data_IF_974786896171
#
_entry.id   IF_974786896171
#
_cell.length_a   1.000
_cell.length_b   1.000
_cell.length_c   1.000
_cell.angle_alpha   90.00
_cell.angle_beta   90.00
_cell.angle_gamma   90.00
#
_symmetry.space_group_name_H-M   'P 1'
#
loop_
_entity.id
_entity.type
_entity.pdbx_description
1 polymer ?
#
# COMPACT_ATOMS: atom_id res chain seq x y z
N UNK A 1 16.23 -27.95 -11.05
CA UNK A 1 17.56 -28.27 -10.25
C UNK A 1 17.54 -28.78 -8.98
N UNK A 2 17.73 -29.92 -8.81
CA UNK A 2 17.55 -30.66 -6.96
C UNK A 2 18.91 -29.64 -6.36
N UNK A 3 18.32 -29.06 -4.97
CA UNK A 3 19.38 -28.78 -4.63
C UNK A 3 19.24 -29.20 -3.05
N UNK A 4 20.38 -29.04 -2.14
CA UNK A 4 20.50 -29.90 -1.06
C UNK A 4 20.35 -28.31 0.10
N UNK A 5 19.65 -28.89 0.86
CA UNK A 5 19.42 -28.28 2.38
C UNK A 5 21.14 -28.29 3.59
N UNK A 6 21.44 -27.43 3.54
CA UNK A 6 22.73 -27.26 4.38
C UNK A 6 22.47 -26.49 5.56
N UNK A 7 23.52 -26.93 6.72
CA UNK A 7 23.28 -25.89 7.71
C UNK A 7 23.91 -24.68 7.58
N UNK A 8 23.23 -23.58 8.52
CA UNK A 8 23.56 -22.37 8.53
C UNK A 8 23.78 -21.81 9.67
N UNK A 9 24.78 -21.99 10.83
CA UNK A 9 24.56 -21.31 11.85
C UNK A 9 23.58 -22.54 12.99
N UNK A 10 22.69 -22.01 13.59
CA UNK A 10 21.64 -22.66 14.11
C UNK A 10 20.77 -23.02 13.48
N UNK A 11 20.51 -22.69 12.11
CA UNK A 11 19.50 -23.04 11.07
C UNK A 11 19.97 -23.42 9.91
N UNK A 12 19.10 -24.17 9.08
CA UNK A 12 18.95 -24.93 7.77
C UNK A 12 18.86 -23.84 6.92
N UNK A 13 19.44 -23.97 5.63
CA UNK A 13 19.34 -23.04 4.53
C UNK A 13 19.94 -24.22 2.91
N UNK A 14 19.00 -23.30 1.82
CA UNK A 14 19.22 -23.59 0.42
C UNK A 14 19.79 -22.78 -0.38
N UNK A 15 20.69 -22.90 -0.80
CA UNK A 15 21.67 -22.08 -1.84
C UNK A 15 20.85 -21.73 -2.74
N UNK A 16 20.12 -21.01 -3.48
CA UNK A 16 19.45 -20.56 -4.39
C UNK A 16 20.54 -19.87 -5.55
N UNK A 17 20.83 -20.54 -7.10
CA UNK A 17 21.89 -20.17 -7.50
C UNK A 17 21.23 -19.05 -7.64
N UNK A 18 22.28 -18.19 -8.64
CA UNK A 18 22.17 -16.73 -9.43
C UNK A 18 20.92 -16.10 -10.13
N UNK A 19 20.50 -17.14 -11.29
CA UNK A 19 19.64 -17.41 -11.93
C UNK A 19 18.32 -17.40 -11.48
N UNK A 20 18.33 -17.79 -10.17
CA UNK A 20 16.97 -18.06 -9.14
C UNK A 20 16.77 -16.47 -8.75
N UNK A 21 17.54 -15.95 -7.99
CA UNK A 21 17.89 -14.69 -7.51
C UNK A 21 17.27 -13.60 -8.91
N UNK A 22 17.56 -13.81 -9.87
CA UNK A 22 17.21 -12.49 -10.69
C UNK A 22 15.84 -12.67 -11.14
N UNK A 23 15.39 -14.38 -11.56
CA UNK A 23 13.89 -14.34 -11.71
C UNK A 23 13.40 -13.97 -10.77
N UNK A 24 13.81 -13.98 -9.35
CA UNK A 24 12.78 -13.37 -8.20
C UNK A 24 12.57 -11.76 -8.29
N UNK A 25 13.98 -10.76 -8.98
CA UNK A 25 13.73 -9.51 -8.94
C UNK A 25 14.84 -9.47 -7.41
N UNK A 26 15.25 -9.86 -6.79
CA UNK A 26 15.50 -10.15 -5.51
C UNK A 26 17.44 -9.84 -5.64
N UNK A 27 17.83 -8.61 -5.52
CA UNK A 27 19.29 -8.42 -5.23
C UNK A 27 20.04 -9.29 -4.17
N UNK A 28 21.19 -9.39 -4.14
CA UNK A 28 21.95 -9.85 -2.86
C UNK A 28 21.91 -9.51 -1.78
N UNK A 29 21.45 -10.32 -0.75
CA UNK A 29 21.52 -9.49 1.26
C UNK A 29 19.63 -8.69 1.10
N UNK A 30 18.88 -9.23 0.01
CA UNK A 30 17.09 -8.51 -0.21
C UNK A 30 16.54 -9.62 0.52
N UNK A 31 15.08 -8.48 1.15
CA UNK A 31 14.44 -9.48 2.30
C UNK A 31 13.70 -10.63 0.99
N UNK A 32 13.37 -11.99 1.25
CA UNK A 32 12.53 -12.35 0.97
C UNK A 32 11.48 -12.98 2.00
N UNK A 33 10.24 -13.43 1.50
CA UNK A 33 9.47 -13.53 2.32
C UNK A 33 8.96 -15.57 2.07
N UNK A 34 8.67 -16.55 3.17
CA UNK A 34 8.46 -17.79 2.58
C UNK A 34 6.94 -17.97 2.90
N UNK A 35 6.58 -18.32 2.02
CA UNK A 35 5.03 -18.53 1.88
C UNK A 35 4.84 -20.21 2.57
N UNK A 36 4.57 -20.60 3.28
CA UNK A 36 3.91 -22.09 3.78
C UNK A 36 2.77 -22.51 3.23
N UNK A 37 2.49 -23.92 2.30
CA UNK A 37 1.26 -24.27 2.04
C UNK A 37 1.73 -25.60 1.78
N UNK A 38 0.60 -26.71 1.67
CA UNK A 38 0.83 -27.98 2.13
C UNK A 38 1.10 -28.56 0.95
N UNK A 39 2.73 -29.33 1.11
CA UNK A 39 3.55 -29.97 0.76
C UNK A 39 4.90 -28.76 0.06
N UNK A 40 4.28 -27.70 -0.59
CA UNK A 40 5.30 -26.52 -0.71
C UNK A 40 5.73 -24.97 -0.33
N UNK A 41 6.75 -24.81 0.04
CA UNK A 41 6.97 -23.86 0.63
C UNK A 41 7.17 -22.66 -0.60
N UNK A 42 6.68 -21.35 -1.15
CA UNK A 42 6.95 -20.66 -2.18
C UNK A 42 7.68 -19.32 -1.94
N UNK A 43 9.09 -18.88 -2.19
CA UNK A 43 9.53 -17.48 -1.57
C UNK A 43 9.68 -16.61 -2.68
N UNK A 44 8.99 -15.55 -1.89
CA UNK A 44 8.68 -14.30 -3.39
C UNK A 44 9.32 -12.88 -2.56
N UNK A 45 9.80 -11.89 -3.42
CA UNK A 45 10.40 -10.99 -2.73
C UNK A 45 9.36 -10.40 -1.47
N UNK A 46 10.10 -10.23 -0.31
CA UNK A 46 9.15 -9.35 0.62
C UNK A 46 8.67 -8.02 0.09
N UNK A 47 7.76 -7.86 0.38
CA UNK A 47 6.94 -6.57 0.37
C UNK A 47 7.79 -5.68 1.51
N UNK A 48 8.33 -4.48 1.04
CA UNK A 48 8.55 -3.52 1.78
C UNK A 48 7.81 -3.40 3.02
N UNK A 49 7.95 -3.17 3.82
CA UNK A 49 6.94 -2.74 4.87
C UNK A 49 6.11 -1.37 4.61
N UNK A 50 4.74 -1.30 5.05
CA UNK A 50 4.11 -0.61 4.58
C UNK A 50 5.05 0.68 5.50
N UNK A 51 4.91 2.06 5.01
CA UNK A 51 5.45 2.85 5.56
C UNK A 51 7.48 3.34 6.07
N UNK A 52 7.82 1.87 5.47
CA UNK A 52 8.83 1.54 5.94
C UNK A 52 10.07 2.86 4.79
N UNK A 53 10.87 3.59 5.49
CA UNK A 53 11.57 4.83 5.02
C UNK A 53 10.76 6.01 5.48
N UNK A 54 9.30 5.85 6.28
CA UNK A 54 8.19 7.63 6.12
C UNK A 54 9.23 8.10 7.35
N UNK A 55 9.78 7.29 8.64
CA UNK A 55 10.21 7.97 9.18
C UNK A 55 11.32 8.93 8.97
N UNK A 56 12.83 8.22 8.28
CA UNK A 56 13.40 9.02 7.53
C UNK A 56 13.30 10.03 6.93
N UNK A 57 12.11 9.65 5.85
CA UNK A 57 12.29 10.98 4.87
C UNK A 57 10.96 11.98 5.66
N UNK A 58 10.12 11.60 6.91
CA UNK A 58 9.66 12.71 7.43
C UNK A 58 10.39 13.79 8.23
N UNK A 59 11.43 12.86 8.87
CA UNK A 59 12.70 14.09 9.46
C UNK A 59 13.40 14.41 8.56
N UNK A 60 13.78 14.40 7.11
CA UNK A 60 14.62 14.83 5.95
C UNK A 60 13.46 15.76 5.48
N UNK A 61 12.42 16.20 5.52
CA UNK A 61 11.27 17.06 5.24
C UNK A 61 11.01 17.75 6.75
N UNK A 62 10.88 17.87 7.53
CA UNK A 62 11.11 18.56 8.71
C UNK A 62 12.45 19.43 8.63
N UNK A 63 13.74 18.49 8.47
CA UNK A 63 14.56 19.62 8.65
C UNK A 63 14.97 20.72 7.12
N UNK A 64 14.01 20.29 6.16
CA UNK A 64 14.54 21.66 4.95
C UNK A 64 13.01 22.18 5.03
N UNK A 65 12.27 21.98 6.47
CA UNK A 65 11.52 22.92 6.44
C UNK A 65 10.30 23.30 5.44
N UNK A 66 9.28 23.90 5.53
CA UNK A 66 7.84 24.02 4.96
C UNK A 66 7.97 24.95 3.53
N UNK A 67 7.70 24.86 2.48
CA UNK A 67 8.36 25.95 1.43
C UNK A 67 6.85 27.14 1.70
N UNK A 68 6.88 28.09 1.23
CA UNK A 68 5.89 28.93 0.97
C UNK A 68 4.46 28.67 0.95
N UNK A 69 4.67 27.69 -0.64
CA UNK A 69 3.53 27.01 -0.91
C UNK A 69 2.60 26.09 0.33
N UNK A 70 3.67 25.27 0.59
CA UNK A 70 3.43 24.17 1.52
C UNK A 70 2.71 24.95 3.16
N UNK A 71 3.33 26.24 3.44
CA UNK A 71 2.62 26.91 4.24
C UNK A 71 1.32 27.53 3.75
N UNK A 72 0.91 27.63 2.57
CA UNK A 72 -0.41 28.68 2.27
C UNK A 72 -1.40 27.33 2.12
N UNK A 73 -1.73 26.56 1.83
CA UNK A 73 -1.82 25.08 1.73
C UNK A 73 -2.38 24.61 3.14
N UNK A 74 -1.20 24.74 3.84
CA UNK A 74 -1.57 24.14 5.60
C UNK A 74 -2.73 25.29 6.41
N UNK A 75 -2.06 26.20 5.55
CA UNK A 75 -3.23 27.84 6.85
C UNK A 75 -4.34 28.02 5.84
N UNK A 76 -4.61 27.29 4.41
CA UNK A 76 -5.70 27.66 4.00
C UNK A 76 -6.72 27.51 4.77
N UNK A 77 -7.57 28.70 4.62
CA UNK A 77 -9.12 28.76 5.58
C UNK A 77 -10.33 27.27 4.28
N UNK A 78 -10.54 26.32 5.26
CA UNK A 78 -10.77 25.41 4.68
C UNK A 78 -12.44 25.21 5.23
N UNK A 79 -12.60 26.78 5.88
CA UNK A 79 -14.14 26.83 5.78
C UNK A 79 -14.34 28.25 5.00
N UNK A 80 -13.72 29.07 4.11
CA UNK A 80 -14.14 29.87 3.11
C UNK A 80 -14.98 29.78 2.11
N UNK A 81 -15.01 28.36 1.08
CA UNK A 81 -15.57 27.88 0.29
C UNK A 81 -16.44 26.75 0.72
N UNK A 82 -16.86 26.57 2.37
CA UNK A 82 -18.28 25.89 2.02
C UNK A 82 -19.28 27.07 1.49
N UNK A 83 -19.22 28.06 0.58
CA UNK A 83 -20.85 28.61 0.16
C UNK A 83 -21.47 27.49 0.10
N UNK A 84 -22.51 27.34 1.10
CA UNK A 84 -23.88 26.46 0.69
C UNK A 84 -24.38 26.58 -0.66
N UNK A 85 -23.81 27.72 -1.39
CA UNK A 85 -24.19 28.54 -2.56
C UNK A 85 -23.69 27.73 -3.67
N UNK A 86 -22.05 27.48 -3.49
CA UNK A 86 -21.10 27.01 -4.31
C UNK A 86 -21.55 25.15 -4.25
N UNK A 87 -21.80 24.63 -3.65
CA UNK A 87 -22.16 23.17 -3.19
C UNK A 87 -23.56 22.79 -3.55
N UNK A 88 -24.19 23.69 -4.05
CA UNK A 88 -25.48 23.22 -4.48
C UNK A 88 -26.70 23.29 -3.59
N UNK A 89 -27.87 23.08 -3.58
CA UNK A 89 -28.51 22.17 -2.57
C UNK A 89 -27.96 20.92 -2.29
N UNK A 90 -27.56 20.65 -1.13
CA UNK A 90 -27.64 19.49 -0.63
C UNK A 90 -28.35 18.18 -1.21
N UNK A 91 -27.86 16.70 -1.75
CA UNK A 91 -28.48 16.07 -2.41
C UNK A 91 -30.08 16.02 -1.94
N UNK A 92 -31.14 15.91 -3.45
CA UNK A 92 -32.35 15.72 -2.98
C UNK A 92 -33.15 15.02 -2.34
N UNK A 93 -33.95 14.88 -1.81
CA UNK A 93 -34.30 13.31 -0.73
C UNK A 93 -34.77 12.60 -2.05
N UNK A 94 -35.22 13.29 -3.15
CA UNK A 94 -35.75 12.44 -4.55
C UNK A 94 -34.62 11.79 -5.02
N UNK A 95 -33.72 12.37 -5.26
CA UNK A 95 -31.84 12.29 -5.62
C UNK A 95 -31.57 11.04 -4.47
N UNK A 96 -31.05 11.27 -3.16
CA UNK A 96 -31.15 10.38 -2.35
C UNK A 96 -31.96 9.09 -2.20
N UNK A 97 -33.38 9.02 -2.12
CA UNK A 97 -34.11 7.95 -2.72
C UNK A 97 -33.91 7.04 -3.83
N UNK A 98 -33.74 7.85 -5.03
CA UNK A 98 -33.50 7.13 -6.19
C UNK A 98 -31.74 5.94 -5.86
N UNK A 99 -30.70 6.76 -5.63
CA UNK A 99 -29.39 6.46 -5.07
C UNK A 99 -29.63 5.11 -4.02
N UNK A 100 -30.30 5.32 -3.02
CA UNK A 100 -30.83 4.19 -2.23
C UNK A 100 -31.68 3.12 -2.83
N UNK A 101 -32.47 3.25 -4.25
CA UNK A 101 -33.34 2.04 -4.67
C UNK A 101 -31.91 1.30 -5.84
N UNK A 102 -31.48 2.36 -6.28
CA UNK A 102 -30.38 1.97 -7.25
C UNK A 102 -29.25 0.89 -6.64
N UNK A 103 -28.77 1.07 -5.43
CA UNK A 103 -28.03 0.48 -4.52
C UNK A 103 -28.80 -0.87 -3.70
N UNK A 104 -30.24 -0.62 -3.50
CA UNK A 104 -31.04 -2.35 -2.68
C UNK A 104 -31.20 -2.63 -4.35
N UNK A 105 -31.36 -2.61 -5.62
CA UNK A 105 -31.27 -3.23 -6.66
C UNK A 105 -30.09 -4.18 -7.18
N UNK A 106 -29.31 -3.08 -6.77
CA UNK A 106 -27.49 -3.94 -7.18
C UNK A 106 -27.03 -4.54 -6.07
N UNK A 107 -27.50 -4.68 -4.73
CA UNK A 107 -27.20 -5.53 -3.34
C UNK A 107 -27.87 -6.90 -4.05
N UNK A 108 -29.76 -6.89 -4.28
CA UNK A 108 -30.29 -8.12 -5.10
C UNK A 108 -29.74 -8.83 -6.12
N UNK A 109 -28.87 -8.50 -7.08
CA UNK A 109 -28.13 -8.64 -8.48
C UNK A 109 -26.50 -8.54 -8.05
N UNK A 110 -26.32 -9.24 -6.88
CA UNK A 110 -24.56 -9.16 -7.37
C UNK A 110 -24.36 -10.06 -8.33
N UNK A 111 -23.92 -9.35 -9.44
CA UNK A 111 -22.86 -10.23 -10.60
C UNK A 111 -21.69 -11.15 -10.21
#
# INVERSE_FOLDING_TARGET
>A
MPTSIRKIGNSQGVILPKPALQALGVAEGGAVEFIYETGKISIVPAKRKVREGWAEDFAALAADGLSEEDREWLEADLTSETDEEALGPDWTDEEIAALEAALAANERDPR
#
